data_IF_566520380601
#
_entry.id   IF_566520380601
#
_cell.length_a   1.000
_cell.length_b   1.000
_cell.length_c   1.000
_cell.angle_alpha   90.00
_cell.angle_beta   90.00
_cell.angle_gamma   90.00
#
_symmetry.space_group_name_H-M   'P 1'
#
loop_
_entity.id
_entity.type
_entity.pdbx_description
1 polymer ?
#
# COMPACT_ATOMS: atom_id res chain seq x y z
N UNK A 1 -22.13 -8.75 7.56
CA UNK A 1 -20.49 -8.28 6.38
C UNK A 1 -19.75 -9.60 7.01
N UNK A 2 -19.36 -10.84 6.26
CA UNK A 2 -18.60 -11.72 7.24
C UNK A 2 -17.14 -12.07 6.38
N UNK A 3 -16.83 -11.13 4.96
CA UNK A 3 -15.44 -11.49 4.28
C UNK A 3 -14.68 -10.36 4.60
N UNK A 4 -14.81 -9.01 5.79
CA UNK A 4 -13.63 -8.36 5.90
C UNK A 4 -13.35 -7.86 7.68
N UNK A 5 -11.94 -8.09 8.09
CA UNK A 5 -11.96 -7.47 9.20
C UNK A 5 -12.06 -5.88 8.95
N UNK A 6 -12.39 -5.42 9.88
CA UNK A 6 -12.51 -3.93 9.89
C UNK A 6 -11.37 -3.62 11.41
N UNK A 7 -10.17 -2.48 10.86
CA UNK A 7 -9.19 -2.17 11.78
C UNK A 7 -9.26 -0.63 11.92
N UNK A 8 -9.46 0.04 13.07
CA UNK A 8 -9.16 1.50 13.31
C UNK A 8 -7.50 1.01 13.98
N UNK A 9 -6.83 1.81 12.97
CA UNK A 9 -5.43 1.66 13.15
C UNK A 9 -4.94 3.31 13.62
N UNK A 10 -4.24 3.66 14.69
CA UNK A 10 -4.08 4.67 15.41
C UNK A 10 -2.09 4.70 15.01
N UNK A 11 -1.85 5.68 14.61
CA UNK A 11 -0.36 6.00 14.77
C UNK A 11 0.07 5.87 16.61
N UNK A 12 1.13 5.52 16.92
CA UNK A 12 2.05 5.51 17.85
C UNK A 12 2.94 6.80 17.88
N UNK A 13 2.98 7.30 16.84
CA UNK A 13 3.86 8.98 16.78
C UNK A 13 2.97 9.52 15.36
N UNK A 14 2.17 10.10 16.29
CA UNK A 14 1.41 11.30 15.62
C UNK A 14 1.79 12.15 14.87
N UNK A 15 3.37 12.51 15.50
CA UNK A 15 3.78 13.46 14.84
C UNK A 15 4.38 13.70 13.34
N UNK A 16 4.35 12.04 13.03
CA UNK A 16 5.46 11.32 11.74
C UNK A 16 4.51 11.34 10.70
N UNK A 17 3.44 11.33 11.16
CA UNK A 17 2.20 11.14 9.82
C UNK A 17 0.97 11.82 9.55
N UNK A 18 0.58 12.28 8.66
CA UNK A 18 -0.54 12.95 8.24
C UNK A 18 -2.01 12.66 8.69
N UNK A 19 -2.07 11.89 8.87
CA UNK A 19 -3.73 11.25 9.71
C UNK A 19 -3.37 11.00 11.30
N UNK A 20 -4.55 11.44 11.70
CA UNK A 20 -5.00 11.48 13.09
C UNK A 20 -5.48 9.51 13.10
N UNK A 21 -6.10 8.55 12.19
CA UNK A 21 -5.93 7.28 12.15
C UNK A 21 -6.71 6.89 10.94
N UNK A 22 -6.78 5.66 9.95
CA UNK A 22 -7.43 5.12 9.00
C UNK A 22 -8.03 4.15 9.95
N UNK A 23 -8.73 3.52 8.73
CA UNK A 23 -9.96 2.34 8.86
C UNK A 23 -9.33 1.50 7.45
N UNK A 24 -8.69 0.21 8.11
CA UNK A 24 -8.39 -1.10 6.66
C UNK A 24 -9.46 -2.24 7.08
N UNK A 25 -10.11 -2.31 5.40
CA UNK A 25 -10.87 -3.63 5.33
C UNK A 25 -9.70 -4.43 4.78
N UNK A 26 -9.57 -5.47 5.91
CA UNK A 26 -8.48 -7.11 5.71
C UNK A 26 -9.35 -7.97 5.14
N UNK A 27 -9.10 -8.57 3.78
CA UNK A 27 -10.00 -9.88 3.60
C UNK A 27 -9.05 -10.84 4.55
N UNK A 28 -10.13 -11.74 4.68
CA UNK A 28 -10.32 -12.98 5.91
C UNK A 28 -9.36 -13.84 5.32
N UNK A 29 -9.84 -14.27 4.02
CA UNK A 29 -8.70 -15.30 3.55
C UNK A 29 -7.04 -15.02 3.21
N UNK A 30 -7.30 -14.01 2.35
CA UNK A 30 -5.47 -13.86 2.00
C UNK A 30 -5.04 -12.48 2.69
N UNK A 31 -5.72 -12.29 4.07
CA UNK A 31 -5.44 -10.91 4.89
C UNK A 31 -4.60 -9.79 4.08
N UNK A 32 -5.07 -9.25 2.38
CA UNK A 32 -4.79 -8.20 2.13
C UNK A 32 -5.43 -7.03 2.46
N UNK A 33 -5.19 -5.65 2.84
CA UNK A 33 -5.78 -4.48 3.02
C UNK A 33 -6.13 -4.12 2.00
N UNK A 34 -7.98 -4.35 1.50
CA UNK A 34 -8.23 -4.08 0.20
C UNK A 34 -8.86 -2.88 0.15
N UNK A 35 -9.29 -1.97 1.24
CA UNK A 35 -9.75 -0.55 1.78
C UNK A 35 -9.11 -0.47 2.43
N UNK A 36 -8.40 1.26 2.07
CA UNK A 36 -8.31 2.18 3.59
C UNK A 36 -8.98 3.33 3.40
N UNK A 37 -9.55 3.87 4.71
CA UNK A 37 -9.83 5.46 4.69
C UNK A 37 -9.03 6.00 5.80
N UNK A 38 -8.79 7.07 5.67
CA UNK A 38 -7.58 8.28 5.98
C UNK A 38 -8.73 8.97 6.98
N UNK A 39 -8.64 9.33 8.25
CA UNK A 39 -9.17 10.32 8.90
C UNK A 39 -7.93 11.89 9.00
N UNK A 40 -8.92 12.94 9.32
CA UNK A 40 -7.69 13.82 9.96
C UNK A 40 -7.96 14.11 11.19
N UNK A 41 -7.70 15.32 11.87
CA UNK A 41 -7.94 15.30 13.21
C UNK A 41 -9.34 16.26 13.85
N UNK A 42 -10.01 16.28 12.58
CA UNK A 42 -11.66 16.62 12.83
C UNK A 42 -12.39 15.49 12.55
N UNK A 43 -11.44 13.77 12.41
CA UNK A 43 -12.36 13.26 11.94
C UNK A 43 -13.22 12.81 10.52
N UNK A 44 -12.69 13.72 9.88
CA UNK A 44 -13.09 13.62 8.57
C UNK A 44 -12.32 12.80 7.56
N UNK A 45 -13.00 12.52 6.78
CA UNK A 45 -12.30 11.30 5.76
C UNK A 45 -12.33 12.06 4.83
N UNK A 46 -10.43 12.24 4.44
CA UNK A 46 -10.25 13.04 3.16
C UNK A 46 -9.10 12.35 2.13
N UNK A 47 -9.18 10.98 2.02
CA UNK A 47 -8.13 10.10 1.29
C UNK A 47 -8.81 8.75 1.67
N UNK A 48 -8.92 8.17 0.54
CA UNK A 48 -9.09 6.78 0.08
C UNK A 48 -8.20 5.88 -0.40
N UNK A 49 -7.93 4.91 -0.25
CA UNK A 49 -7.31 4.10 -1.16
C UNK A 49 -8.34 2.57 -0.87
N UNK A 50 -7.92 1.86 -2.36
CA UNK A 50 -8.64 1.20 -3.34
C UNK A 50 -8.07 -0.07 -3.87
N UNK A 51 -7.70 -1.53 -3.50
CA UNK A 51 -7.51 -2.70 -4.44
C UNK A 51 -7.88 -2.91 -5.40
N UNK A 52 -8.18 -2.33 -6.46
CA UNK A 52 -8.71 -2.42 -8.06
C UNK A 52 -9.18 -3.62 -8.84
N UNK A 53 -7.35 -4.57 -8.54
CA UNK A 53 -7.02 -5.91 -8.97
C UNK A 53 -5.78 -6.56 -7.63
N UNK A 54 -6.06 -7.82 -8.12
CA UNK A 54 -5.36 -8.41 -7.19
C UNK A 54 -5.01 -9.61 -8.30
N UNK A 55 -4.14 -10.36 -8.51
CA UNK A 55 -3.87 -11.38 -8.94
C UNK A 55 -2.45 -12.04 -8.14
N UNK A 56 -2.70 -13.53 -8.52
CA UNK A 56 -1.60 -14.09 -7.40
C UNK A 56 -0.17 -14.55 -7.97
N UNK A 57 0.51 -13.88 -7.87
CA UNK A 57 1.92 -13.89 -8.12
C UNK A 57 2.74 -15.23 -7.82
N UNK A 58 3.47 -16.00 -8.82
CA UNK A 58 3.95 -16.82 -7.49
C UNK A 58 3.48 -17.59 -6.17
N UNK A 59 2.79 -17.99 -6.22
CA UNK A 59 1.94 -18.33 -5.07
C UNK A 59 1.27 -17.12 -3.95
N UNK A 60 1.76 -16.05 -4.16
CA UNK A 60 1.53 -14.57 -3.27
C UNK A 60 0.21 -14.13 -3.90
N UNK A 61 -0.88 -13.72 -2.65
CA UNK A 61 -2.29 -12.88 -3.15
C UNK A 61 -1.27 -11.46 -3.46
N UNK A 62 -1.47 -10.61 -4.27
CA UNK A 62 -0.63 -9.25 -4.72
C UNK A 62 -1.49 -7.96 -5.16
N UNK A 63 -1.97 -6.98 -4.71
CA UNK A 63 -2.68 -6.15 -5.08
C UNK A 63 -1.53 -5.64 -6.54
N UNK A 64 -2.04 -5.68 -7.42
CA UNK A 64 -1.72 -5.57 -9.31
C UNK A 64 -1.67 -4.13 -9.52
N UNK A 65 -3.45 -3.66 -8.96
CA UNK A 65 -3.75 -2.13 -9.67
C UNK A 65 -4.04 -1.57 -8.33
N UNK A 66 -4.22 -0.41 -8.24
CA UNK A 66 -4.89 0.20 -6.80
C UNK A 66 -5.03 1.52 -6.88
N UNK A 67 -5.79 2.53 -6.83
CA UNK A 67 -6.39 3.71 -6.76
C UNK A 67 -6.36 4.26 -5.17
N UNK A 68 -5.75 5.62 -5.39
CA UNK A 68 -5.51 6.29 -4.39
C UNK A 68 -6.43 7.59 -4.63
N UNK A 69 -7.65 8.04 -3.83
CA UNK A 69 -8.26 9.39 -4.13
C UNK A 69 -8.11 10.31 -2.76
N UNK A 70 -7.66 10.98 -3.17
CA UNK A 70 -7.79 12.64 -2.05
C UNK A 70 -9.43 13.48 -2.36
N UNK A 71 -9.75 13.01 -1.37
CA UNK A 71 -11.33 13.78 -1.49
C UNK A 71 -11.46 15.37 -0.88
N UNK A 72 -10.34 16.03 -1.02
CA UNK A 72 -10.12 17.58 -0.81
C UNK A 72 -10.08 17.92 -1.98
N UNK A 73 -9.15 17.51 -2.79
CA UNK A 73 -8.78 17.92 -4.19
C UNK A 73 -9.54 17.37 -4.88
N UNK A 74 -10.27 16.01 -4.50
CA UNK A 74 -11.18 15.28 -6.08
C UNK A 74 -9.57 14.80 -6.95
N UNK A 75 -8.20 14.89 -6.71
CA UNK A 75 -7.73 14.28 -7.44
C UNK A 75 -7.39 12.62 -7.38
N UNK A 76 -6.90 11.49 -8.16
CA UNK A 76 -6.69 10.42 -8.14
C UNK A 76 -5.39 9.98 -8.73
N UNK A 77 -4.82 9.24 -8.21
CA UNK A 77 -4.07 8.45 -8.65
C UNK A 77 -3.94 6.90 -8.74
N UNK A 78 -3.50 5.98 -9.78
CA UNK A 78 -3.76 4.95 -10.35
C UNK A 78 -2.80 4.28 -9.90
N UNK A 79 -1.95 3.33 -9.11
CA UNK A 79 -0.54 2.11 -9.48
C UNK A 79 -1.15 1.09 -10.01
N UNK A 80 -0.23 0.73 -10.90
CA UNK A 80 -0.17 -0.55 -11.65
C UNK A 80 1.28 -0.79 -11.66
N UNK A 81 1.62 -2.17 -11.29
CA UNK A 81 2.56 -3.43 -11.75
C UNK A 81 2.23 -4.43 -12.26
N UNK A 82 3.21 -3.97 -13.75
CA UNK A 82 3.25 -4.87 -15.16
C UNK A 82 3.98 -6.07 -14.63
N UNK A 83 5.32 -6.07 -14.18
CA UNK A 83 5.92 -6.99 -14.03
C UNK A 83 6.08 -6.84 -12.11
N UNK A 84 6.08 -7.98 -11.37
CA UNK A 84 5.98 -8.31 -10.07
C UNK A 84 6.34 -10.05 -10.16
N UNK A 85 7.91 -9.98 -9.03
CA UNK A 85 8.42 -11.13 -9.32
C UNK A 85 9.15 -11.49 -7.77
N UNK A 86 8.42 -12.59 -6.95
CA UNK A 86 8.92 -12.83 -5.42
C UNK A 86 10.10 -13.60 -5.49
N UNK A 87 11.26 -13.55 -4.00
CA UNK A 87 12.49 -14.53 -3.61
C UNK A 87 13.27 -14.32 -5.05
N UNK A 88 13.68 -13.26 -5.43
CA UNK A 88 14.78 -12.79 -6.73
C UNK A 88 16.22 -12.93 -6.04
N UNK A 89 16.67 -13.11 -4.78
CA UNK A 89 17.51 -13.20 -3.83
C UNK A 89 18.26 -11.80 -4.05
N UNK A 90 18.12 -10.78 -3.92
CA UNK A 90 18.20 -9.52 -3.85
C UNK A 90 19.31 -9.61 -2.37
N UNK A 91 20.82 -8.96 -2.92
CA UNK A 91 21.52 -8.60 -1.85
C UNK A 91 21.86 -7.78 -0.93
N UNK A 92 21.81 -7.88 0.65
CA UNK A 92 21.36 -6.99 1.39
C UNK A 92 21.90 -5.52 1.33
N UNK A 93 23.61 -5.26 0.37
CA UNK A 93 24.37 -4.25 0.86
C UNK A 93 23.71 -3.35 -0.80
N UNK A 94 22.79 -3.74 -1.70
CA UNK A 94 21.68 -2.99 -2.33
C UNK A 94 20.94 -1.74 -1.68
N UNK A 95 20.81 -2.59 -0.47
CA UNK A 95 19.88 -1.27 0.42
C UNK A 95 20.59 -0.47 1.04
N UNK A 96 21.21 0.65 0.32
CA UNK A 96 22.00 2.17 0.94
C UNK A 96 22.28 3.13 0.04
N UNK A 97 22.41 3.66 0.39
CA UNK A 97 22.27 5.11 -0.07
C UNK A 97 23.05 5.04 -1.63
N UNK A 98 24.07 5.05 -1.43
CA UNK A 98 25.31 5.09 -2.63
C UNK A 98 24.15 4.08 -4.05
N UNK A 99 23.71 3.05 -3.56
CA UNK A 99 22.60 2.26 -4.95
C UNK A 99 21.61 3.22 -4.99
N UNK A 100 21.11 4.21 -4.63
CA UNK A 100 20.21 5.55 -5.27
C UNK A 100 20.64 6.32 -6.09
N UNK A 101 21.76 6.59 -6.34
CA UNK A 101 23.09 7.08 -6.73
C UNK A 101 23.55 6.21 -7.94
N UNK A 102 23.86 5.38 -7.28
CA UNK A 102 24.22 3.97 -8.94
C UNK A 102 22.93 3.12 -8.68
N UNK A 103 22.51 3.00 -9.86
CA UNK A 103 21.41 1.26 -9.27
C UNK A 103 22.01 0.51 -9.74
N UNK A 104 21.78 -0.49 -8.90
CA UNK A 104 21.94 -2.12 -9.12
C UNK A 104 21.13 -2.75 -10.50
N UNK A 105 21.87 -2.19 -11.80
CA UNK A 105 21.27 -2.45 -12.67
C UNK A 105 21.14 -4.67 -13.03
N UNK A 106 21.82 -5.17 -12.20
CA UNK A 106 21.95 -6.37 -12.38
C UNK A 106 20.68 -7.12 -12.23
N UNK A 107 19.67 -6.37 -11.30
CA UNK A 107 18.63 -6.77 -10.45
C UNK A 107 17.28 -6.06 -11.66
N UNK A 108 17.31 -4.92 -11.67
CA UNK A 108 16.47 -4.17 -12.74
C UNK A 108 16.32 -4.38 -14.11
N UNK A 109 16.46 -5.80 -14.66
CA UNK A 109 16.17 -6.50 -15.57
C UNK A 109 15.20 -7.61 -15.69
#
# INVERSE_FOLDING_TARGET
DKTFYVLKNIPKDSDKVEFSYYKAWVHKETFLAVKIEYFDRKGEKYREYEALKVDKVEGYPTVTKSRMKDLRTGSETILGYTQVKYNIGLPEKIFTERYLRRPPTKYLK
#
